data_IF_194100934577
#
_entry.id   IF_194100934577
#
_cell.length_a   1.000
_cell.length_b   1.000
_cell.length_c   1.000
_cell.angle_alpha   90.00
_cell.angle_beta   90.00
_cell.angle_gamma   90.00
#
_symmetry.space_group_name_H-M   'P 1'
#
loop_
_entity.id
_entity.type
_entity.pdbx_description
1 polymer ?
#
# COMPACT_ATOMS: atom_id res chain seq x y z
N UNK A 1 27.39 -5.92 -25.53
CA UNK A 1 27.61 -4.89 -26.81
C UNK A 1 26.91 -5.25 -27.85
N UNK A 2 25.56 -4.67 -27.51
CA UNK A 2 24.70 -4.79 -28.81
C UNK A 2 23.35 -3.49 -28.36
N UNK A 3 23.56 -2.40 -28.64
CA UNK A 3 23.00 -1.21 -28.92
C UNK A 3 21.78 -2.15 -29.92
N UNK A 4 20.35 -1.36 -29.53
CA UNK A 4 19.33 -1.22 -30.29
C UNK A 4 18.79 0.17 -30.23
N UNK A 5 19.45 1.35 -30.66
CA UNK A 5 18.52 2.77 -30.44
C UNK A 5 17.63 2.55 -32.18
N UNK A 6 16.51 2.16 -31.67
CA UNK A 6 15.39 2.78 -32.89
C UNK A 6 14.95 4.08 -32.73
N UNK A 7 15.39 5.68 -32.98
CA UNK A 7 15.11 6.64 -32.99
C UNK A 7 13.80 6.65 -34.26
N UNK A 8 12.59 6.89 -34.05
CA UNK A 8 11.85 7.95 -34.44
C UNK A 8 10.31 7.53 -33.97
N UNK A 9 9.65 8.41 -33.57
CA UNK A 9 9.56 9.60 -33.87
C UNK A 9 9.05 10.99 -32.94
N UNK A 10 9.62 11.97 -33.33
CA UNK A 10 8.73 13.38 -32.18
C UNK A 10 7.47 13.27 -32.45
N UNK A 11 7.05 12.45 -31.13
CA UNK A 11 5.45 13.01 -30.53
C UNK A 11 6.02 14.37 -30.55
N UNK A 12 5.10 15.31 -31.16
CA UNK A 12 5.11 16.99 -30.39
C UNK A 12 4.20 16.58 -28.97
N UNK A 13 5.11 16.45 -28.81
CA UNK A 13 4.00 16.37 -26.85
C UNK A 13 3.78 18.04 -26.52
N UNK A 14 1.97 17.72 -26.87
CA UNK A 14 1.14 18.63 -27.10
C UNK A 14 1.47 18.83 -25.25
N UNK A 15 1.88 20.12 -24.81
CA UNK A 15 2.33 20.17 -23.49
C UNK A 15 0.49 20.60 -23.09
N UNK A 16 -0.18 19.38 -22.67
CA UNK A 16 -1.07 19.71 -21.58
C UNK A 16 -0.71 19.83 -20.39
N UNK A 17 -0.79 20.74 -20.11
CA UNK A 17 -0.77 21.21 -18.49
C UNK A 17 -0.69 19.55 -18.08
N UNK A 18 0.22 18.90 -17.60
CA UNK A 18 0.30 17.75 -16.97
C UNK A 18 -0.22 18.02 -15.32
N UNK A 19 -1.78 17.66 -15.63
CA UNK A 19 -2.82 17.81 -14.80
C UNK A 19 -2.03 16.81 -13.26
N UNK A 20 -0.98 17.06 -12.39
CA UNK A 20 -0.35 16.27 -11.39
C UNK A 20 -2.00 15.34 -11.08
N UNK A 21 -1.93 13.87 -10.98
CA UNK A 21 -3.18 13.50 -10.37
C UNK A 21 -3.14 13.33 -9.14
N UNK A 22 -4.59 13.18 -8.03
CA UNK A 22 -4.40 13.21 -6.84
C UNK A 22 -4.40 11.72 -6.86
N UNK A 23 -3.71 11.25 -5.70
CA UNK A 23 -3.64 9.59 -5.25
C UNK A 23 -3.93 9.62 -4.46
N UNK A 24 -5.10 9.06 -4.10
CA UNK A 24 -6.27 8.40 -2.73
C UNK A 24 -5.89 6.75 -2.87
N UNK A 25 -5.28 6.56 -1.56
CA UNK A 25 -5.27 4.98 -1.93
C UNK A 25 -6.12 4.57 -0.23
N UNK A 26 -6.65 3.54 -0.58
CA UNK A 26 -7.83 2.99 0.81
C UNK A 26 -7.30 1.57 0.82
N UNK A 27 -6.70 1.42 2.30
CA UNK A 27 -6.59 -0.05 2.69
C UNK A 27 -7.26 -0.10 3.90
N UNK A 28 -8.42 -1.30 3.68
CA UNK A 28 -8.99 -1.51 4.30
C UNK A 28 -8.08 -2.63 5.38
N UNK A 29 -8.48 -2.60 6.62
CA UNK A 29 -8.64 -3.77 7.29
C UNK A 29 -9.66 -5.35 7.98
N UNK A 30 -8.64 -5.81 7.44
CA UNK A 30 -9.16 -8.07 7.76
C UNK A 30 -10.55 -8.04 6.99
N UNK A 31 -10.32 -6.88 5.49
CA UNK A 31 -11.49 -7.75 4.36
C UNK A 31 -11.54 -8.60 3.78
N UNK A 32 -12.26 -9.86 3.88
CA UNK A 32 -11.64 -10.86 2.80
C UNK A 32 -12.31 -10.35 1.56
N UNK A 33 -12.16 -11.32 0.73
CA UNK A 33 -12.27 -11.65 -1.01
C UNK A 33 -13.48 -11.74 -0.85
N UNK A 34 -14.07 -12.60 -0.13
CA UNK A 34 -15.82 -13.03 -0.33
C UNK A 34 -16.59 -11.67 0.58
N UNK A 35 -15.90 -10.45 1.05
CA UNK A 35 -16.86 -9.68 1.44
C UNK A 35 -16.88 -8.35 0.26
N UNK A 36 -17.03 -8.46 -1.25
CA UNK A 36 -16.89 -7.89 -2.10
C UNK A 36 -18.36 -8.10 -2.35
N UNK A 37 -19.31 -7.16 -2.63
CA UNK A 37 -20.30 -7.10 -3.40
C UNK A 37 -20.28 -8.20 -5.04
N UNK A 38 -19.87 -7.17 -5.77
CA UNK A 38 -19.22 -7.85 -7.09
C UNK A 38 -18.75 -8.97 -7.18
N UNK A 39 -18.02 -9.35 -6.01
CA UNK A 39 -17.54 -10.99 -6.14
C UNK A 39 -18.58 -12.07 -5.60
N UNK A 40 -19.86 -11.64 -4.69
CA UNK A 40 -21.01 -12.43 -4.44
C UNK A 40 -21.80 -12.96 -5.23
N UNK A 41 -21.63 -12.41 -7.06
CA UNK A 41 -22.43 -12.83 -7.81
C UNK A 41 -21.66 -14.10 -7.97
N UNK A 42 -20.32 -14.44 -7.82
CA UNK A 42 -20.25 -15.79 -8.15
C UNK A 42 -19.93 -16.93 -7.26
N UNK A 43 -20.48 -16.21 -6.21
CA UNK A 43 -20.86 -17.29 -4.47
C UNK A 43 -22.42 -17.45 -4.63
N UNK A 44 -22.88 -19.18 -4.49
CA UNK A 44 -24.12 -19.25 -4.67
C UNK A 44 -24.70 -18.85 -3.51
N UNK A 45 -24.91 -18.05 -2.45
CA UNK A 45 -25.16 -18.15 -1.33
C UNK A 45 -25.91 -16.93 -0.97
N UNK A 46 -26.96 -16.96 -1.05
CA UNK A 46 -28.09 -16.17 -0.81
C UNK A 46 -28.16 -15.28 0.71
N UNK A 47 -27.44 -15.76 1.89
CA UNK A 47 -27.67 -15.00 2.54
C UNK A 47 -26.40 -14.05 2.51
N UNK A 48 -24.96 -14.08 2.10
CA UNK A 48 -23.89 -13.69 2.06
C UNK A 48 -24.63 -12.17 1.07
N UNK A 49 -25.19 -12.91 0.12
CA UNK A 49 -25.67 -11.55 -1.10
C UNK A 49 -26.52 -10.45 -0.28
N UNK A 50 -27.36 -10.86 1.25
CA UNK A 50 -28.52 -9.75 1.40
C UNK A 50 -26.87 -9.02 2.65
N UNK A 51 -25.82 -9.88 3.44
CA UNK A 51 -24.94 -9.38 4.12
C UNK A 51 -24.19 -8.56 3.30
N UNK A 52 -23.66 -8.89 2.33
CA UNK A 52 -22.60 -7.71 1.86
C UNK A 52 -23.37 -6.86 0.61
N UNK A 53 -23.31 -5.78 0.95
CA UNK A 53 -23.57 -4.52 -0.25
C UNK A 53 -22.86 -3.71 0.33
N UNK A 54 -22.01 -3.87 -1.04
CA UNK A 54 -20.64 -2.44 -1.17
C UNK A 54 -21.01 -2.00 -2.44
N UNK A 55 -22.28 -1.12 -2.60
CA UNK A 55 -23.16 -0.62 -3.92
C UNK A 55 -21.72 0.21 -4.30
N UNK A 56 -20.96 1.24 -3.44
CA UNK A 56 -20.39 2.28 -4.17
C UNK A 56 -19.03 1.63 -4.50
N UNK A 57 -18.19 0.55 -3.95
CA UNK A 57 -17.26 0.23 -4.53
C UNK A 57 -17.13 -0.90 -5.48
N UNK A 58 -18.53 -1.68 -5.59
CA UNK A 58 -18.95 -2.35 -6.65
C UNK A 58 -19.11 -1.50 -8.09
N UNK A 59 -19.76 0.26 -8.13
CA UNK A 59 -19.86 0.87 -9.25
C UNK A 59 -18.26 1.46 -9.37
N UNK A 60 -16.91 1.21 -8.13
CA UNK A 60 -15.93 1.56 -8.68
C UNK A 60 -15.13 0.56 -9.44
N UNK A 61 -15.85 -0.50 -8.95
CA UNK A 61 -14.93 -2.21 -9.69
C UNK A 61 -15.54 -1.78 -10.99
N UNK A 62 -16.76 -1.52 -11.53
CA UNK A 62 -17.47 -1.63 -12.70
C UNK A 62 -16.53 -0.45 -14.01
N UNK A 63 -15.96 0.24 -13.28
CA UNK A 63 -15.82 1.79 -13.98
C UNK A 63 -14.38 1.72 -14.09
N UNK A 64 -13.06 0.86 -13.41
CA UNK A 64 -11.82 0.44 -13.25
C UNK A 64 -11.52 -0.46 -13.50
N UNK A 65 -10.18 -0.84 -12.74
CA UNK A 65 -9.26 -1.88 -12.90
C UNK A 65 -9.71 -2.94 -11.83
N UNK A 66 -9.81 -4.21 -12.10
CA UNK A 66 -10.18 -5.19 -10.97
C UNK A 66 -8.96 -6.14 -11.20
N UNK A 67 -8.34 -6.25 -9.86
CA UNK A 67 -6.96 -7.23 -9.88
C UNK A 67 -6.93 -8.58 -9.18
N UNK A 68 -7.60 -9.68 -9.82
CA UNK A 68 -8.03 -10.92 -9.16
C UNK A 68 -7.04 -11.69 -8.68
N UNK A 69 -5.49 -10.93 -8.62
CA UNK A 69 -4.46 -11.52 -8.27
C UNK A 69 -3.71 -10.79 -7.22
N UNK A 70 -4.01 -10.16 -6.43
CA UNK A 70 -3.58 -9.28 -5.55
C UNK A 70 -3.33 -10.13 -4.14
N UNK A 71 -2.18 -9.75 -3.93
CA UNK A 71 -1.63 -10.44 -2.68
C UNK A 71 -1.08 -9.76 -1.48
N UNK A 72 -1.21 -9.61 -0.15
CA UNK A 72 -0.75 -9.35 0.74
C UNK A 72 -0.12 -10.25 2.07
N UNK A 73 0.44 -9.71 3.11
CA UNK A 73 0.99 -10.46 3.94
C UNK A 73 -0.51 -10.73 5.01
N UNK A 74 -0.80 -12.26 5.69
CA UNK A 74 -1.56 -12.57 6.15
C UNK A 74 -1.81 -11.75 7.81
N UNK A 75 -1.47 -10.88 8.29
CA UNK A 75 -1.24 -9.76 9.60
C UNK A 75 -1.00 -8.33 9.18
N UNK A 76 -1.65 -7.57 9.42
CA UNK A 76 -1.69 -6.27 9.32
C UNK A 76 -0.26 -5.50 9.03
N UNK A 77 0.72 -5.76 10.16
CA UNK A 77 1.92 -4.65 9.91
C UNK A 77 3.01 -4.83 9.33
N UNK A 78 3.00 -6.37 8.83
CA UNK A 78 3.62 -7.08 7.61
C UNK A 78 3.01 -6.35 6.08
N UNK A 79 2.23 -6.61 5.90
CA UNK A 79 0.89 -5.71 5.07
C UNK A 79 1.39 -4.30 4.43
N UNK A 80 1.01 -3.54 5.57
CA UNK A 80 0.96 -2.06 5.97
C UNK A 80 2.56 -1.46 5.27
N UNK A 81 3.91 -2.15 6.31
CA UNK A 81 4.94 -1.87 6.20
C UNK A 81 5.38 -2.24 4.57
N UNK A 82 5.18 -3.41 3.83
CA UNK A 82 5.87 -3.89 2.42
C UNK A 82 4.79 -2.64 1.81
N UNK A 83 3.36 -1.88 2.29
CA UNK A 83 2.75 -1.28 0.96
C UNK A 83 3.32 -0.15 1.42
N UNK A 84 4.03 0.71 2.35
CA UNK A 84 4.29 2.00 3.06
C UNK A 84 6.00 2.18 2.34
N UNK A 85 6.69 1.05 2.39
CA UNK A 85 8.05 0.71 2.47
C UNK A 85 8.43 0.61 0.47
N UNK A 86 7.41 -0.60 0.50
CA UNK A 86 7.95 -0.81 -1.03
C UNK A 86 8.64 -2.34 -0.64
N UNK A 87 9.17 -2.83 0.05
CA UNK A 87 9.58 -3.69 0.37
C UNK A 87 9.12 -5.07 1.03
N UNK A 88 9.77 -6.03 1.25
CA UNK A 88 9.51 -7.51 1.69
C UNK A 88 9.73 -6.89 3.18
N UNK A 89 8.55 -7.49 4.31
CA UNK A 89 8.73 -6.95 5.55
C UNK A 89 9.71 -7.91 5.67
N UNK A 90 10.21 -8.93 5.69
CA UNK A 90 11.82 -9.52 6.56
C UNK A 90 12.62 -8.38 6.44
N UNK A 91 13.00 -7.43 5.25
CA UNK A 91 13.58 -6.41 5.30
C UNK A 91 13.33 -5.18 5.95
N UNK A 92 12.09 -5.25 6.37
CA UNK A 92 11.61 -3.64 7.39
C UNK A 92 12.08 -3.58 8.70
N UNK A 93 11.72 -4.82 9.10
CA UNK A 93 11.96 -4.93 10.86
C UNK A 93 11.72 -6.06 11.51
N UNK A 94 12.42 -6.58 12.56
CA UNK A 94 12.63 -7.96 13.05
C UNK A 94 11.49 -8.51 13.22
N UNK A 95 10.58 -7.47 13.87
CA UNK A 95 9.09 -8.18 14.34
C UNK A 95 8.61 -8.97 13.28
N UNK A 96 8.99 -8.67 12.07
CA UNK A 96 7.86 -9.15 11.02
C UNK A 96 9.30 -10.19 10.48
N UNK A 97 9.98 -10.63 11.40
CA UNK A 97 10.35 -11.98 11.16
C UNK A 97 9.99 -12.80 12.54
N UNK A 98 10.18 -14.32 12.28
CA UNK A 98 9.68 -15.26 13.43
C UNK A 98 10.92 -14.66 15.03
N UNK A 99 10.17 -15.22 15.70
CA UNK A 99 10.50 -14.34 17.12
C UNK A 99 12.08 -14.78 17.59
N UNK A 100 13.47 -15.78 17.09
CA UNK A 100 13.85 -16.19 17.02
C UNK A 100 15.45 -15.25 17.19
N UNK A 101 14.80 -14.03 16.41
CA UNK A 101 16.40 -12.70 16.33
C UNK A 101 15.62 -11.56 17.03
N UNK A 102 15.76 -11.70 18.54
CA UNK A 102 15.20 -10.60 19.29
C UNK A 102 17.13 -10.23 19.81
N UNK A 103 17.60 -9.45 18.47
CA UNK A 103 18.75 -8.43 19.33
C UNK A 103 18.45 -6.82 20.61
N UNK A 104 18.26 -7.23 21.34
CA UNK A 104 19.01 -5.97 22.35
C UNK A 104 19.60 -5.30 22.17
N UNK A 105 20.88 -5.19 21.71
CA UNK A 105 21.46 -4.38 21.09
C UNK A 105 21.50 -3.51 19.90
N UNK A 106 20.14 -3.66 19.45
CA UNK A 106 19.76 -3.12 17.98
C UNK A 106 18.77 -2.23 18.25
N UNK A 107 19.31 -0.85 18.01
CA UNK A 107 17.89 0.23 17.63
C UNK A 107 16.76 -0.10 17.72
N UNK A 108 15.68 0.70 18.44
CA UNK A 108 14.22 0.19 18.82
C UNK A 108 13.64 0.33 17.38
N UNK A 109 13.70 1.34 17.07
CA UNK A 109 12.77 1.71 15.60
C UNK A 109 13.29 0.55 14.58
N UNK A 110 14.04 -0.14 14.54
CA UNK A 110 14.44 -1.90 13.72
C UNK A 110 14.02 -2.84 14.34
N UNK A 111 13.45 -2.69 15.48
CA UNK A 111 12.78 -3.96 16.01
C UNK A 111 11.28 -4.06 16.06
N UNK A 112 10.28 -2.68 16.41
CA UNK A 112 9.41 -2.62 16.93
C UNK A 112 8.41 -1.73 15.76
N UNK A 113 9.29 -1.27 14.34
CA UNK A 113 8.44 -0.70 13.79
C UNK A 113 9.02 -0.24 12.43
N UNK A 114 8.74 0.56 11.32
CA UNK A 114 9.65 0.98 10.32
C UNK A 114 10.65 1.75 10.78
N UNK A 115 12.21 1.65 10.52
CA UNK A 115 13.08 2.40 10.83
C UNK A 115 12.87 3.82 10.29
N UNK A 116 13.19 4.84 11.37
CA UNK A 116 12.78 6.25 10.82
C UNK A 116 13.33 6.58 9.49
N UNK A 117 14.66 6.14 9.25
CA UNK A 117 15.20 6.34 7.98
C UNK A 117 15.13 5.91 6.77
N UNK A 118 14.04 4.91 6.88
CA UNK A 118 13.42 3.85 5.51
C UNK A 118 12.74 4.64 4.70
N UNK A 119 13.17 5.14 3.64
CA UNK A 119 12.29 5.92 2.75
C UNK A 119 10.59 5.11 2.33
N UNK A 120 9.41 5.63 2.85
CA UNK A 120 8.32 5.53 2.16
C UNK A 120 7.76 5.90 1.07
N UNK A 121 6.29 5.72 1.03
CA UNK A 121 5.92 6.34 -0.40
C UNK A 121 5.19 7.46 -0.17
N UNK A 122 4.89 7.90 1.16
CA UNK A 122 4.77 9.70 1.30
C UNK A 122 6.23 10.40 0.84
N UNK A 123 7.20 10.22 1.97
CA UNK A 123 8.49 10.73 1.19
C UNK A 123 8.51 10.62 -0.37
N UNK A 124 8.50 9.97 -1.13
CA UNK A 124 8.68 10.03 -2.34
C UNK A 124 7.69 10.98 -3.06
N UNK A 125 6.56 11.17 -2.96
CA UNK A 125 4.91 11.68 -3.55
C UNK A 125 5.67 12.78 -2.86
N UNK A 126 5.68 13.19 -1.62
CA UNK A 126 6.56 14.62 -1.36
C UNK A 126 7.72 15.47 -2.46
N UNK A 127 8.33 14.54 -2.78
CA UNK A 127 9.27 15.26 -3.20
C UNK A 127 8.92 15.14 -4.72
N UNK A 128 7.89 14.63 -5.36
CA UNK A 128 7.20 15.04 -6.64
C UNK A 128 6.42 16.00 -6.15
N UNK A 129 6.20 16.57 -5.39
CA UNK A 129 5.50 17.79 -5.56
C UNK A 129 3.90 17.37 -4.27
N UNK A 130 3.63 16.73 -4.08
CA UNK A 130 2.56 15.96 -3.54
C UNK A 130 2.41 16.59 -1.92
N UNK A 131 1.53 16.99 -1.73
CA UNK A 131 0.83 16.97 -0.59
C UNK A 131 0.59 16.13 0.14
N UNK A 132 0.93 14.98 1.44
CA UNK A 132 0.82 13.82 1.75
C UNK A 132 0.03 14.06 3.22
N UNK A 133 -1.13 13.18 3.21
CA UNK A 133 -1.66 12.94 4.49
C UNK A 133 -2.02 11.34 4.49
N UNK A 134 -2.37 10.99 6.34
CA UNK A 134 -2.62 9.74 6.38
C UNK A 134 -3.83 10.06 7.17
N UNK A 135 -4.70 8.94 7.22
CA UNK A 135 -5.90 9.22 8.21
C UNK A 135 -6.10 7.51 7.92
N UNK A 136 -6.55 7.05 9.87
CA UNK A 136 -6.92 5.79 9.98
C UNK A 136 -5.33 4.91 10.61
N UNK A 137 -5.73 4.10 11.03
CA UNK A 137 -4.47 2.69 11.11
C UNK A 137 -3.18 3.14 10.86
N UNK A 138 -2.02 3.30 11.69
CA UNK A 138 -1.12 3.23 11.09
C UNK A 138 -0.14 1.90 11.10
N UNK A 139 -0.06 1.41 12.64
CA UNK A 139 0.27 -0.17 12.57
C UNK A 139 1.69 -0.55 12.25
N UNK A 140 2.82 1.06 12.05
CA UNK A 140 4.24 0.74 11.54
C UNK A 140 4.72 0.95 12.62
N UNK A 141 4.39 0.89 13.92
CA UNK A 141 5.25 1.11 15.06
C UNK A 141 5.12 2.14 15.81
N UNK A 142 5.18 2.51 17.17
CA UNK A 142 5.44 3.20 17.94
C UNK A 142 6.06 3.42 18.89
N UNK A 143 7.18 2.52 19.45
CA UNK A 143 8.27 2.69 20.21
C UNK A 143 9.01 4.33 20.36
N UNK A 144 9.21 5.02 18.85
CA UNK A 144 9.36 6.38 19.38
C UNK A 144 8.51 7.00 18.68
N UNK A 145 8.43 8.49 18.84
CA UNK A 145 7.71 9.80 18.06
C UNK A 145 8.33 9.78 16.47
N UNK A 146 9.55 9.52 16.10
CA UNK A 146 9.49 8.94 14.84
C UNK A 146 9.18 8.23 14.15
N UNK A 147 8.42 6.95 14.64
CA UNK A 147 7.84 5.75 14.23
C UNK A 147 6.62 6.35 13.91
N UNK A 148 5.60 7.18 14.66
CA UNK A 148 4.33 7.65 14.72
C UNK A 148 3.98 8.70 13.57
N UNK A 149 3.42 8.28 12.91
CA UNK A 149 2.17 9.44 11.80
C UNK A 149 2.29 10.58 12.17
N UNK A 150 3.05 11.36 12.50
CA UNK A 150 3.50 12.36 12.53
C UNK A 150 4.26 13.22 11.22
N UNK A 151 2.96 13.21 10.33
CA UNK A 151 3.50 13.80 8.94
C UNK A 151 4.49 15.22 9.23
N UNK A 152 5.67 14.89 8.11
CA UNK A 152 6.47 15.34 7.67
C UNK A 152 5.96 16.74 6.82
#
# INVERSE_FOLDING_TARGET
LLLLTVLLAQHCADATTSIQPHIVTIILDDWGWANWGYHDRLVNNQQLQKEVQTPVMDALAQHGIVLDRLYVHNVCSPSRSAFVTGRNPRHVNLINRPSDMYDPSLPLDGIWGVPAQMTGIAEKLKSAGYATQHVGKWHLGYASHHQMPSGA
#
